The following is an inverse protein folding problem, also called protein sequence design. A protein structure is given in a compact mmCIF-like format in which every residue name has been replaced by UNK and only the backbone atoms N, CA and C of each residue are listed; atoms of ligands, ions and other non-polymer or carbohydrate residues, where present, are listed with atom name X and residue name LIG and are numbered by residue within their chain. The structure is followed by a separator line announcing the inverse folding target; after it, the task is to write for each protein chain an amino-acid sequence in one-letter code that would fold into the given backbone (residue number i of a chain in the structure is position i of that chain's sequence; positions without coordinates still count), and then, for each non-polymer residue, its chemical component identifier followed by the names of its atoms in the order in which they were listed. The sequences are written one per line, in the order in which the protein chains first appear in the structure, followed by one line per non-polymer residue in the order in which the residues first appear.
data_IF_409012733591
#
_entry.id   IF_409012733591
#
_cell.length_a   1.000
_cell.length_b   1.000
_cell.length_c   1.000
_cell.angle_alpha   90.00
_cell.angle_beta   90.00
_cell.angle_gamma   90.00
#
_symmetry.space_group_name_H-M   'P 1'
#
loop_
_entity.id
_entity.type
_entity.pdbx_description
1 polymer ?
#
# COMPACT_ATOMS: atom_id res chain seq x y z
N UNK A 1 9.78 -20.77 -1.75
CA UNK A 1 9.49 -19.32 -0.92
C UNK A 1 9.29 -18.22 -1.59
N UNK A 2 7.85 -17.76 -1.95
CA UNK A 2 7.53 -16.62 -2.77
C UNK A 2 8.64 -15.25 -2.55
N UNK A 3 9.38 -15.03 -3.64
CA UNK A 3 9.95 -14.17 -3.27
C UNK A 3 8.91 -12.58 -3.52
N UNK A 4 8.57 -11.52 -2.13
CA UNK A 4 7.89 -10.38 -2.07
C UNK A 4 8.19 -10.09 -3.40
N UNK A 5 7.18 -9.50 -3.90
CA UNK A 5 7.32 -8.42 -5.87
C UNK A 5 8.36 -7.41 -4.99
N UNK A 6 8.46 -6.96 -3.94
CA UNK A 6 9.19 -6.01 -4.37
C UNK A 6 11.11 -6.71 -3.44
N UNK A 7 12.02 -6.51 -3.97
CA UNK A 7 13.46 -6.81 -3.04
C UNK A 7 13.48 -5.62 -2.14
N UNK A 8 13.50 -4.48 -2.10
CA UNK A 8 13.12 -3.43 -0.90
C UNK A 8 11.78 -4.16 -0.17
N UNK A 9 12.22 -3.53 1.44
CA UNK A 9 11.41 -3.31 2.34
C UNK A 9 11.63 -2.11 3.22
N UNK A 10 10.27 -1.67 3.91
CA UNK A 10 10.89 -0.35 4.98
C UNK A 10 10.87 -0.95 5.77
N UNK A 11 11.92 0.29 6.95
CA UNK A 11 12.08 -0.28 8.19
C UNK A 11 12.21 0.09 9.09
N UNK A 12 12.30 0.46 10.28
CA UNK A 12 12.39 1.66 11.11
C UNK A 12 13.87 2.20 10.80
N UNK A 13 13.66 3.96 10.78
CA UNK A 13 15.25 3.83 10.59
C UNK A 13 14.95 5.48 11.53
N UNK A 14 15.79 6.54 10.79
CA UNK A 14 15.97 7.83 11.67
C UNK A 14 14.40 8.81 11.69
N UNK A 15 13.70 8.03 10.96
CA UNK A 15 12.32 8.95 11.04
C UNK A 15 11.29 8.17 11.44
N UNK A 16 11.72 7.33 12.52
CA UNK A 16 10.81 5.75 13.12
C UNK A 16 9.90 5.47 12.03
N UNK A 17 8.20 4.90 12.25
CA UNK A 17 7.42 4.59 11.61
C UNK A 17 6.40 5.46 10.75
N UNK A 18 7.13 5.46 8.98
CA UNK A 18 6.91 6.82 8.12
C UNK A 18 4.96 6.55 8.01
N UNK A 19 4.09 5.34 8.54
CA UNK A 19 3.02 5.81 8.44
C UNK A 19 2.22 6.48 9.22
N UNK A 20 2.94 7.48 10.21
CA UNK A 20 2.34 8.49 11.18
C UNK A 20 1.99 10.00 10.41
N UNK A 21 2.80 10.00 8.91
CA UNK A 21 2.81 11.07 7.45
C UNK A 21 1.57 10.89 7.23
N UNK A 22 0.87 9.94 7.42
CA UNK A 22 -0.66 9.72 6.56
C UNK A 22 -1.95 10.54 6.74
N UNK A 23 -2.37 11.46 6.33
CA UNK A 23 -3.93 11.81 6.30
C UNK A 23 -4.98 11.26 5.60
N UNK A 24 -4.60 10.56 4.71
CA UNK A 24 -5.81 9.77 4.08
C UNK A 24 -4.72 7.90 3.79
N UNK A 25 -5.60 6.82 4.03
CA UNK A 25 -4.89 5.43 3.78
C UNK A 25 -5.54 4.94 2.32
N UNK A 26 -5.21 3.76 2.01
CA UNK A 26 -6.05 3.02 1.41
C UNK A 26 -6.74 1.81 1.89
N UNK A 27 -7.76 1.88 1.27
CA UNK A 27 -8.69 0.96 1.58
C UNK A 27 -9.22 -0.20 0.38
N UNK A 28 -8.74 -1.15 0.30
CA UNK A 28 -8.85 -2.45 -0.37
C UNK A 28 -10.52 -3.03 -0.88
N UNK A 29 -10.92 -2.74 -1.86
CA UNK A 29 -12.13 -3.57 -2.10
C UNK A 29 -12.20 -4.92 -2.77
N UNK A 30 -12.08 -6.24 -2.03
CA UNK A 30 -11.34 -7.39 -2.27
C UNK A 30 -12.68 -7.81 -3.41
N UNK A 31 -13.72 -7.55 -3.25
CA UNK A 31 -14.88 -8.00 -4.36
C UNK A 31 -14.62 -7.75 -5.72
N UNK A 32 -14.43 -6.40 -5.77
CA UNK A 32 -13.84 -5.52 -6.95
C UNK A 32 -12.39 -5.86 -7.71
N UNK A 33 -11.38 -6.10 -6.56
CA UNK A 33 -9.84 -6.60 -6.74
C UNK A 33 -10.04 -7.85 -7.11
N UNK A 34 -8.86 -8.22 -8.79
CA UNK A 34 -8.67 -9.21 -9.54
C UNK A 34 -7.36 -9.42 -9.41
N UNK A 35 -6.58 -9.45 -8.32
CA UNK A 35 -5.57 -9.79 -7.42
C UNK A 35 -4.15 -9.54 -8.65
N UNK A 36 -4.30 -8.48 -9.92
CA UNK A 36 -3.31 -8.16 -11.09
C UNK A 36 -1.78 -7.89 -10.36
N UNK A 37 -1.74 -7.59 -9.11
CA UNK A 37 -0.44 -7.08 -8.38
C UNK A 37 -0.27 -5.64 -8.66
N UNK A 38 -0.56 -5.20 -9.79
CA UNK A 38 0.04 -3.26 -10.05
C UNK A 38 0.22 -2.92 -9.15
N UNK A 39 -0.78 -2.87 -7.84
CA UNK A 39 -0.62 -1.52 -6.71
C UNK A 39 0.45 -1.65 -6.09
N UNK A 40 1.02 -3.30 -5.74
CA UNK A 40 2.20 -3.37 -4.99
C UNK A 40 3.49 -3.47 -6.40
N UNK A 41 3.51 -3.26 -6.82
CA UNK A 41 4.72 -2.92 -8.25
C UNK A 41 4.89 -1.75 -8.21
N UNK A 42 3.92 -0.43 -8.06
CA UNK A 42 3.76 0.78 -8.57
C UNK A 42 3.74 1.62 -6.64
N UNK A 43 3.55 0.50 -5.85
CA UNK A 43 4.39 1.25 -4.63
C UNK A 43 5.87 1.44 -4.04
N UNK A 44 5.93 2.82 -4.31
CA UNK A 44 7.45 3.19 -4.05
C UNK A 44 8.08 2.43 -2.72
N UNK A 45 7.07 2.62 -1.35
CA UNK A 45 7.53 2.04 -0.05
C UNK A 45 7.67 0.45 -0.09
N UNK A 46 6.92 0.28 -1.15
CA UNK A 46 7.27 -1.73 -1.27
C UNK A 46 5.38 -1.96 0.03
N UNK A 47 4.88 -1.60 0.66
CA UNK A 47 4.26 -1.72 1.94
C UNK A 47 3.05 -2.42 1.93
N UNK A 48 3.38 -2.92 0.09
CA UNK A 48 1.93 -3.95 -0.18
C UNK A 48 2.19 -5.34 -0.62
N UNK A 49 1.48 -6.84 -0.23
CA UNK A 49 2.23 -7.74 -0.45
C UNK A 49 1.53 -8.11 -1.41
N UNK A 50 1.43 -9.54 -1.82
CA UNK A 50 0.66 -10.52 -2.87
C UNK A 50 -0.47 -11.13 -2.64
N UNK A 51 -0.99 -10.58 -1.21
CA UNK A 51 -2.32 -10.84 -0.64
C UNK A 51 -3.35 -9.38 -0.30
N UNK A 52 -2.84 -8.34 -1.06
CA UNK A 52 -2.76 -7.29 -0.96
C UNK A 52 -2.70 -7.04 0.70
N UNK A 53 -2.59 -7.08 1.55
CA UNK A 53 -2.04 -6.46 2.59
C UNK A 53 -1.59 -5.38 2.72
N UNK A 54 -1.84 -4.59 3.45
CA UNK A 54 -0.81 -3.35 3.22
C UNK A 54 -0.26 -2.82 4.66
N UNK A 55 0.89 -2.76 4.71
CA UNK A 55 1.35 -2.41 5.69
C UNK A 55 1.39 -0.91 6.37
N UNK A 56 0.72 -0.03 7.42
CA UNK A 56 -0.18 0.88 7.36
C UNK A 56 0.93 1.58 8.07
N UNK A 57 2.25 0.64 9.09
CA UNK A 57 2.62 1.20 10.03
C UNK A 57 3.87 2.24 9.13
N UNK A 58 4.21 1.95 8.20
CA UNK A 58 5.12 2.86 6.93
C UNK A 58 4.58 3.02 5.79
N UNK A 59 3.22 2.76 5.06
CA UNK A 59 2.31 3.50 3.89
C UNK A 59 1.87 5.16 4.21
N UNK A 60 2.63 5.79 3.83
CA UNK A 60 2.32 7.51 3.65
C UNK A 60 1.16 8.16 3.17
N UNK A 61 0.34 6.96 2.67
CA UNK A 61 -1.35 7.39 2.00
C UNK A 61 -0.62 8.36 0.99
N UNK A 62 0.32 7.97 -0.02
CA UNK A 62 0.49 9.06 -1.61
C UNK A 62 -0.88 8.30 -2.32
N UNK A 63 -1.60 7.31 -2.36
CA UNK A 63 -2.71 7.51 -3.60
C UNK A 63 -2.08 6.73 -4.79
N UNK A 64 -0.97 6.51 -4.47
CA UNK A 64 -0.82 6.15 -6.13
C UNK A 64 -1.01 4.63 -6.63
N UNK A 65 -0.65 3.52 -5.06
CA UNK A 65 -1.66 2.60 -5.50
C UNK A 65 -3.15 2.76 -5.95
N UNK A 66 -3.64 3.75 -5.54
CA UNK A 66 -5.34 3.55 -5.98
C UNK A 66 -5.36 4.36 -7.39
N UNK A 67 -4.27 5.03 -7.91
CA UNK A 67 -4.31 5.64 -9.07
C UNK A 67 -3.90 4.81 -10.05
N UNK A 68 -2.88 3.83 -10.08
CA UNK A 68 -2.51 2.52 -10.84
C UNK A 68 -3.54 1.37 -10.72
N UNK A 69 -4.64 1.53 -10.36
CA UNK A 69 -5.24 0.29 -9.85
C UNK A 69 -6.56 0.25 -11.16
N UNK A 70 -6.34 -0.52 -11.95
CA UNK A 70 -6.86 -0.37 -13.49
C UNK A 70 -8.65 -0.86 -12.69
N UNK A 71 -8.87 -1.70 -11.90
CA UNK A 71 -9.93 -1.76 -11.69
C UNK A 71 -10.45 -0.73 -10.75
N UNK A 72 -10.12 0.00 -10.24
CA UNK A 72 -10.62 1.36 -9.08
C UNK A 72 -10.79 0.57 -7.86
N UNK A 73 -10.22 -0.26 -7.53
CA UNK A 73 -10.92 -1.51 -6.44
C UNK A 73 -10.05 -1.09 -4.86
N UNK A 74 -9.26 0.41 -5.23
CA UNK A 74 -8.56 0.86 -3.95
C UNK A 74 -9.38 2.52 -3.55
N UNK A 75 -10.38 2.71 -2.53
CA UNK A 75 -10.25 4.16 -2.03
C UNK A 75 -9.30 4.76 -1.40
N UNK A 76 -9.36 6.03 -0.93
CA UNK A 76 -8.34 6.44 -0.69
C UNK A 76 -9.38 7.28 0.82
N UNK A 77 -9.24 6.79 1.78
CA UNK A 77 -10.25 7.05 3.00
C UNK A 77 -9.67 8.13 4.11
N UNK A 78 -10.25 8.93 4.64
CA UNK A 78 -9.39 10.20 6.03
C UNK A 78 -8.93 8.94 7.01
N UNK A 79 -7.75 9.47 7.37
CA UNK A 79 -7.22 8.87 8.65
C UNK A 79 -7.68 9.29 9.89
N UNK A 80 -8.62 8.06 10.60
CA UNK A 80 -8.88 8.85 11.65
C UNK A 80 -7.78 8.45 13.08
N UNK A 81 -7.53 9.40 13.87
CA UNK A 81 -6.70 9.48 15.03
C UNK A 81 -7.04 9.93 16.06
#
# INVERSE_FOLDING_TARGET
MRERLALSRPKEAASGKTGTWRTFRPVVDRETCNACGLCAQYCPDGVIDEDLNIDLDYCKGCGICANECPKQAIAMVREER
#
